data_IF_579393558957
#
_entry.id   IF_579393558957
#
_cell.length_a   1.000
_cell.length_b   1.000
_cell.length_c   1.000
_cell.angle_alpha   90.00
_cell.angle_beta   90.00
_cell.angle_gamma   90.00
#
_symmetry.space_group_name_H-M   'P 1'
#
loop_
_entity.id
_entity.type
_entity.pdbx_description
1 polymer ?
#
# COMPACT_ATOMS: atom_id res chain seq x y z
N UNK A 1 -30.34 6.44 47.58
CA UNK A 1 -29.55 5.51 48.24
C UNK A 1 -30.24 4.31 48.39
N UNK A 2 -30.52 2.84 49.01
CA UNK A 2 -31.04 1.88 48.96
C UNK A 2 -30.82 1.08 47.70
N UNK A 3 -29.59 0.30 47.51
CA UNK A 3 -29.50 -1.46 48.58
C UNK A 3 -30.01 -2.11 47.48
N UNK A 4 -29.27 -3.21 46.98
CA UNK A 4 -29.77 -5.02 46.60
C UNK A 4 -28.39 -5.41 46.62
N UNK A 5 -28.62 -6.76 46.72
CA UNK A 5 -28.18 -7.87 46.83
C UNK A 5 -28.60 -9.37 46.49
N UNK A 6 -28.17 -10.62 46.65
CA UNK A 6 -27.24 -11.09 47.06
C UNK A 6 -25.99 -11.20 46.06
N UNK A 7 -25.29 -11.82 45.10
CA UNK A 7 -25.56 -13.46 45.36
C UNK A 7 -26.34 -14.50 44.63
N UNK A 8 -27.01 -15.48 44.71
CA UNK A 8 -26.21 -16.75 44.75
C UNK A 8 -24.79 -17.06 43.54
N UNK A 9 -24.05 -17.67 43.09
CA UNK A 9 -23.25 -18.28 42.57
C UNK A 9 -22.74 -19.48 42.13
N UNK A 10 -22.02 -19.61 41.16
CA UNK A 10 -21.64 -21.21 40.53
C UNK A 10 -19.63 -21.16 40.31
N UNK A 11 -19.63 -22.23 40.17
CA UNK A 11 -17.79 -22.90 40.44
C UNK A 11 -17.60 -23.34 39.09
N UNK A 12 -16.37 -23.06 38.83
CA UNK A 12 -15.83 -24.19 37.49
C UNK A 12 -14.02 -24.29 37.95
N UNK A 13 -13.67 -24.42 38.50
CA UNK A 13 -12.37 -25.05 38.77
C UNK A 13 -12.02 -26.49 38.11
N UNK A 14 -10.81 -26.38 37.48
CA UNK A 14 -10.19 -27.48 37.12
C UNK A 14 -8.35 -26.94 36.46
N UNK A 15 -7.81 -27.50 37.27
CA UNK A 15 -6.24 -27.61 36.66
C UNK A 15 -5.83 -27.99 35.42
N UNK A 16 -4.50 -28.21 35.34
CA UNK A 16 -3.77 -28.77 34.08
C UNK A 16 -3.93 -30.57 34.27
N UNK A 17 -3.50 -30.83 33.48
CA UNK A 17 -2.55 -31.76 33.51
C UNK A 17 -2.14 -32.82 32.13
N UNK A 18 -0.78 -32.94 31.66
CA UNK A 18 -0.97 -33.68 30.35
C UNK A 18 -1.16 -35.33 30.46
N UNK A 19 -1.47 -35.74 29.12
CA UNK A 19 -1.62 -37.65 29.05
C UNK A 19 -1.27 -37.64 27.39
N UNK A 20 0.06 -38.17 27.34
CA UNK A 20 0.90 -38.19 25.98
C UNK A 20 0.47 -40.07 25.38
N UNK A 21 -0.42 -40.06 24.55
CA UNK A 21 -1.34 -41.24 24.17
C UNK A 21 -2.08 -40.89 22.80
N UNK A 22 -1.53 -40.69 21.71
CA UNK A 22 -2.19 -41.01 20.23
C UNK A 22 -1.22 -40.76 19.03
N UNK A 23 -0.28 -42.19 18.70
CA UNK A 23 0.43 -42.07 17.03
C UNK A 23 -0.46 -42.28 16.23
N UNK A 24 -1.88 -41.13 16.30
CA UNK A 24 -2.70 -41.19 15.36
C UNK A 24 -2.42 -39.89 14.62
N UNK A 25 -1.52 -39.84 13.24
CA UNK A 25 -2.16 -39.40 12.24
C UNK A 25 -0.77 -37.86 12.16
N UNK A 26 -0.32 -37.82 12.29
CA UNK A 26 0.47 -36.51 12.32
C UNK A 26 0.58 -36.23 10.70
N UNK A 27 0.97 -37.47 9.75
CA UNK A 27 1.30 -37.85 8.48
C UNK A 27 0.05 -36.77 7.91
N UNK A 28 -1.33 -37.35 8.31
CA UNK A 28 -2.47 -36.89 7.39
C UNK A 28 -2.83 -35.85 8.01
N UNK A 29 -2.22 -34.80 9.19
CA UNK A 29 -2.44 -33.47 9.28
C UNK A 29 -1.17 -32.49 8.47
N UNK A 30 -0.35 -32.89 8.36
CA UNK A 30 0.74 -32.13 7.52
C UNK A 30 0.02 -32.66 5.90
N UNK A 31 -0.22 -33.64 5.64
CA UNK A 31 -1.14 -34.16 4.29
C UNK A 31 -2.25 -33.19 3.92
N UNK A 32 -3.41 -33.06 4.70
CA UNK A 32 -4.85 -32.62 4.02
C UNK A 32 -3.69 -30.96 4.34
N UNK A 33 -2.65 -30.79 5.45
CA UNK A 33 -2.37 -28.93 5.49
C UNK A 33 -1.97 -29.27 3.67
N UNK A 34 -1.03 -29.80 3.34
CA UNK A 34 -0.06 -30.06 2.25
C UNK A 34 -0.65 -30.20 0.45
N UNK A 35 -2.09 -30.61 0.91
CA UNK A 35 -3.25 -30.78 -0.27
C UNK A 35 -4.66 -29.19 -0.52
N UNK A 36 -4.84 -28.36 0.37
CA UNK A 36 -5.27 -27.47 0.35
C UNK A 36 -4.69 -25.91 -0.39
N UNK A 37 -5.29 -26.11 -1.81
CA UNK A 37 -5.10 -25.08 -3.04
C UNK A 37 -6.35 -24.75 -2.87
N UNK A 38 -6.33 -23.54 -2.56
CA UNK A 38 -7.26 -22.47 -3.17
C UNK A 38 -7.42 -22.55 -4.75
N UNK A 39 -8.78 -22.71 -4.89
CA UNK A 39 -9.84 -22.58 -6.14
C UNK A 39 -10.37 -21.37 -6.34
N UNK A 40 -10.57 -20.53 -7.32
CA UNK A 40 -11.82 -19.77 -7.72
C UNK A 40 -12.78 -19.83 -9.27
N UNK A 41 -13.68 -19.71 -8.78
CA UNK A 41 -14.84 -20.50 -9.49
C UNK A 41 -15.70 -19.33 -10.41
N UNK A 42 -15.42 -18.14 -9.56
CA UNK A 42 -16.32 -16.90 -10.34
C UNK A 42 -15.81 -15.37 -9.90
N UNK A 43 -15.77 -14.89 -10.84
CA UNK A 43 -15.51 -13.50 -10.45
C UNK A 43 -16.63 -12.47 -10.96
N UNK A 44 -17.21 -12.08 -9.52
CA UNK A 44 -18.17 -11.06 -9.51
C UNK A 44 -17.61 -9.46 -9.37
N UNK A 45 -17.66 -8.52 -10.51
CA UNK A 45 -17.29 -7.60 -10.80
C UNK A 45 -18.94 -6.35 -10.57
N UNK A 46 -18.37 -5.23 -9.42
CA UNK A 46 -19.43 -4.38 -9.07
C UNK A 46 -19.19 -3.04 -9.97
N UNK A 47 -19.96 -2.10 -10.83
CA UNK A 47 -20.36 -1.19 -11.20
C UNK A 47 -20.65 -0.54 -10.59
N UNK A 48 -20.06 0.30 -9.88
CA UNK A 48 -20.60 1.97 -8.98
C UNK A 48 -20.09 3.28 -9.92
N UNK A 49 -20.98 3.82 -10.14
CA UNK A 49 -21.04 5.46 -11.01
C UNK A 49 -20.16 5.83 -9.72
N UNK A 50 -19.69 7.21 -10.58
CA UNK A 50 -18.79 8.08 -10.13
C UNK A 50 -19.33 8.91 -9.19
N UNK A 51 -19.02 9.83 -8.28
CA UNK A 51 -19.53 10.78 -7.26
C UNK A 51 -18.46 11.65 -7.12
N UNK A 52 -18.78 12.99 -6.53
CA UNK A 52 -17.59 13.60 -5.55
C UNK A 52 -17.39 12.35 -4.11
N UNK A 53 -16.09 12.22 -3.47
CA UNK A 53 -16.05 12.24 -2.76
C UNK A 53 -16.07 13.03 -1.51
N UNK A 54 -16.31 12.69 -0.14
CA UNK A 54 -15.99 13.31 0.72
C UNK A 54 -14.71 12.56 2.02
N UNK A 55 -14.55 11.13 2.16
CA UNK A 55 -13.75 10.45 2.51
C UNK A 55 -11.91 10.18 2.34
N UNK A 56 -12.15 10.63 1.44
CA UNK A 56 -10.58 10.51 0.38
C UNK A 56 -9.91 11.64 1.20
N UNK A 57 -8.83 11.94 1.23
CA UNK A 57 -7.86 13.23 1.42
C UNK A 57 -6.43 12.97 0.34
N UNK A 58 -6.60 13.35 -0.94
CA UNK A 58 -5.53 12.85 -1.67
C UNK A 58 -4.32 13.71 -1.72
N UNK A 59 -3.08 13.60 -1.64
CA UNK A 59 -1.80 13.99 -1.08
C UNK A 59 -1.34 14.99 -2.25
N UNK A 60 -1.97 14.84 -3.27
CA UNK A 60 -2.00 16.11 -4.21
C UNK A 60 -3.48 16.97 -4.65
N UNK A 61 -3.90 17.86 -3.98
CA UNK A 61 -4.87 18.47 -4.05
C UNK A 61 -5.80 18.44 -4.95
N UNK A 62 -7.28 18.47 -4.84
CA UNK A 62 -8.03 18.52 -6.31
C UNK A 62 -9.34 17.98 -5.85
N UNK A 63 -10.51 17.85 -6.42
CA UNK A 63 -11.55 16.88 -6.29
C UNK A 63 -11.40 15.60 -6.49
N UNK A 64 -12.00 14.99 -5.46
CA UNK A 64 -11.65 13.38 -5.40
C UNK A 64 -12.91 12.91 -6.09
N UNK A 65 -12.42 11.49 -6.24
CA UNK A 65 -13.16 10.44 -7.36
C UNK A 65 -13.71 9.51 -6.38
N UNK A 66 -14.95 9.77 -5.78
CA UNK A 66 -15.87 8.51 -5.08
C UNK A 66 -16.76 7.79 -5.91
N UNK A 67 -17.06 6.47 -4.92
CA UNK A 67 -18.10 5.73 -5.92
C UNK A 67 -19.17 5.77 -5.10
N UNK A 68 -20.96 5.63 -5.83
CA UNK A 68 -22.11 5.94 -5.58
C UNK A 68 -21.89 4.94 -4.53
N UNK A 69 -23.36 4.94 -3.22
CA UNK A 69 -23.20 3.83 -2.25
C UNK A 69 -24.09 2.50 -3.15
N UNK A 70 -24.82 2.44 -3.97
CA UNK A 70 -25.31 1.93 -4.64
C UNK A 70 -24.45 1.56 -6.28
N UNK A 71 -24.47 0.15 -6.26
CA UNK A 71 -23.56 -0.04 -7.73
C UNK A 71 -25.07 0.02 -8.84
N UNK A 72 -24.56 0.50 -10.04
CA UNK A 72 -25.30 0.37 -11.66
C UNK A 72 -25.47 -1.12 -12.14
N UNK A 73 -24.42 -1.78 -11.85
CA UNK A 73 -24.00 -3.12 -13.12
C UNK A 73 -23.45 -4.29 -12.04
N UNK A 74 -23.36 -5.22 -12.63
CA UNK A 74 -23.22 -6.61 -12.19
C UNK A 74 -22.62 -7.47 -12.65
N UNK A 75 -21.42 -7.51 -13.14
CA UNK A 75 -20.68 -8.37 -14.16
C UNK A 75 -20.16 -9.93 -13.66
N UNK A 76 -20.85 -11.09 -13.60
CA UNK A 76 -20.42 -12.57 -13.22
C UNK A 76 -19.73 -13.24 -14.46
N UNK A 77 -18.21 -13.85 -14.13
CA UNK A 77 -17.24 -14.67 -15.19
C UNK A 77 -16.84 -15.87 -14.20
N UNK A 78 -17.22 -16.89 -14.73
CA UNK A 78 -16.71 -18.23 -14.71
C UNK A 78 -15.28 -17.51 -14.64
N UNK A 79 -14.41 -18.18 -13.95
CA UNK A 79 -12.48 -18.15 -14.14
C UNK A 79 -12.14 -19.98 -14.60
N UNK A 80 -11.74 -20.52 -15.89
CA UNK A 80 -11.17 -21.61 -16.36
C UNK A 80 -9.91 -22.00 -15.57
N UNK A 81 -9.96 -23.16 -15.87
CA UNK A 81 -8.58 -23.32 -15.36
C UNK A 81 -7.37 -22.71 -16.21
N UNK A 82 -8.31 -22.69 -18.07
CA UNK A 82 -7.31 -22.00 -19.20
C UNK A 82 -6.81 -20.52 -18.78
N UNK A 83 -7.76 -19.81 -18.14
CA UNK A 83 -7.41 -18.66 -17.46
C UNK A 83 -5.99 -18.41 -16.54
N UNK A 84 -5.72 -19.42 -16.28
CA UNK A 84 -4.61 -19.71 -15.48
C UNK A 84 -3.45 -20.01 -16.08
N UNK A 85 -3.15 -20.26 -17.16
CA UNK A 85 -1.97 -20.31 -18.49
C UNK A 85 -1.56 -19.22 -18.88
N UNK A 86 -0.68 -18.37 -18.37
CA UNK A 86 0.32 -17.35 -18.83
C UNK A 86 0.50 -17.61 -20.20
N UNK A 87 -0.51 -17.33 -21.62
CA UNK A 87 0.15 -17.18 -22.59
C UNK A 87 0.93 -16.59 -23.27
N UNK A 88 2.20 -17.34 -23.24
CA UNK A 88 3.48 -17.58 -24.20
C UNK A 88 3.30 -17.18 -25.49
N UNK A 89 2.36 -16.28 -25.96
CA UNK A 89 2.22 -16.04 -27.44
C UNK A 89 2.74 -14.94 -27.81
N UNK A 90 4.14 -14.67 -28.97
CA UNK A 90 4.54 -14.01 -29.28
C UNK A 90 3.90 -12.91 -30.52
N UNK A 91 2.89 -12.79 -30.26
CA UNK A 91 2.64 -11.56 -31.35
C UNK A 91 3.58 -9.96 -31.20
N UNK A 92 4.56 -10.46 -32.24
CA UNK A 92 4.84 -9.01 -32.87
C UNK A 92 4.29 -7.75 -33.21
N UNK A 93 3.76 -6.61 -32.26
CA UNK A 93 3.22 -5.55 -32.71
C UNK A 93 4.26 -4.27 -32.54
N UNK A 94 4.88 -3.76 -33.49
CA UNK A 94 5.28 -2.17 -33.29
C UNK A 94 4.42 -1.12 -33.63
N UNK A 95 4.43 -0.80 -32.07
CA UNK A 95 3.66 0.63 -32.14
C UNK A 95 4.51 1.94 -31.52
N UNK A 96 4.66 2.59 -32.15
CA UNK A 96 4.76 4.38 -31.33
C UNK A 96 3.87 4.93 -30.67
N UNK A 97 4.75 5.39 -29.76
CA UNK A 97 3.30 6.10 -28.92
C UNK A 97 2.65 5.70 -27.44
N UNK A 98 3.41 5.38 -26.65
CA UNK A 98 2.92 3.98 -26.10
C UNK A 98 1.91 5.24 -23.98
N UNK A 99 0.90 5.59 -24.51
CA UNK A 99 0.21 6.41 -23.58
C UNK A 99 -0.14 5.48 -21.98
N UNK A 100 0.23 4.08 -21.93
CA UNK A 100 0.74 3.59 -21.19
C UNK A 100 1.42 4.11 -19.80
N UNK A 101 2.45 5.17 -20.02
CA UNK A 101 3.08 5.81 -19.22
C UNK A 101 2.57 6.29 -17.91
N UNK A 102 1.04 6.15 -17.78
CA UNK A 102 -0.33 6.60 -17.25
C UNK A 102 -1.05 5.32 -16.01
N UNK A 103 -0.99 4.19 -16.79
CA UNK A 103 -1.38 3.24 -15.85
C UNK A 103 -1.10 3.31 -14.28
N UNK A 104 -0.29 3.78 -13.96
CA UNK A 104 0.13 3.95 -12.14
C UNK A 104 -0.25 5.87 -11.87
N UNK A 105 0.00 6.16 -12.75
CA UNK A 105 0.18 7.92 -11.96
C UNK A 105 -0.94 8.08 -11.74
N UNK A 106 -0.87 9.55 -10.81
CA UNK A 106 -2.49 10.03 -10.07
C UNK A 106 -3.15 10.72 -11.34
N UNK A 107 -4.29 10.45 -11.78
CA UNK A 107 -4.96 10.75 -12.48
C UNK A 107 -5.10 12.51 -12.76
N UNK A 108 -5.14 13.41 -13.55
CA UNK A 108 -4.61 14.51 -13.34
C UNK A 108 -6.07 15.05 -13.10
N UNK A 109 -5.91 16.73 -12.24
CA UNK A 109 -6.95 17.32 -11.91
C UNK A 109 -8.34 17.38 -12.95
N UNK A 110 -7.73 18.35 -14.15
CA UNK A 110 -8.68 18.29 -15.15
C UNK A 110 -9.66 16.65 -15.43
N UNK A 111 -8.93 15.41 -15.33
CA UNK A 111 -9.58 14.43 -15.53
C UNK A 111 -10.53 14.10 -14.86
N UNK A 112 -9.99 14.04 -13.54
CA UNK A 112 -11.36 13.90 -12.26
C UNK A 112 -12.34 14.74 -12.54
N UNK A 113 -12.34 16.01 -12.95
CA UNK A 113 -13.32 16.49 -13.01
C UNK A 113 -14.17 16.38 -14.20
N UNK A 114 -13.67 16.07 -15.82
CA UNK A 114 -14.50 15.47 -17.07
C UNK A 114 -15.02 13.96 -16.52
N UNK A 115 -14.45 13.04 -15.64
CA UNK A 115 -15.04 11.70 -15.43
C UNK A 115 -16.07 11.76 -14.41
N UNK A 116 -16.36 12.90 -13.56
CA UNK A 116 -17.05 13.70 -12.76
C UNK A 116 -18.43 13.98 -13.78
N UNK A 117 -18.06 14.93 -14.36
CA UNK A 117 -18.76 15.78 -15.27
C UNK A 117 -19.75 14.85 -16.52
N UNK A 118 -18.80 13.23 -16.25
CA UNK A 118 -19.62 12.29 -17.04
C UNK A 118 -20.18 11.29 -16.60
N UNK A 119 -20.29 11.31 -14.89
CA UNK A 119 -20.83 10.43 -14.21
C UNK A 119 -22.33 11.51 -13.52
N UNK A 120 -22.19 12.45 -14.25
CA UNK A 120 -23.31 13.49 -13.91
C UNK A 120 -23.41 14.11 -12.97
N UNK A 121 -22.42 14.43 -12.21
CA UNK A 121 -22.06 16.09 -11.75
C UNK A 121 -22.24 16.92 -12.02
N UNK A 122 -23.39 17.54 -12.24
CA UNK A 122 -23.33 18.59 -12.80
C UNK A 122 -22.41 20.07 -12.19
N UNK A 123 -22.62 20.39 -10.87
CA UNK A 123 -22.17 21.23 -10.15
C UNK A 123 -21.19 20.25 -9.03
N UNK A 124 -19.41 20.67 -8.76
CA UNK A 124 -18.67 20.15 -7.73
C UNK A 124 -18.76 21.06 -6.87
N UNK A 125 -18.37 20.41 -5.60
CA UNK A 125 -18.91 21.68 -4.21
C UNK A 125 -17.10 21.95 -4.41
N UNK A 126 -16.39 22.94 -3.84
CA UNK A 126 -15.49 23.70 -4.04
C UNK A 126 -14.88 23.82 -2.50
N UNK A 127 -15.91 23.29 -1.42
CA UNK A 127 -15.48 23.45 -0.31
C UNK A 127 -14.49 22.25 0.42
N UNK A 128 -14.94 20.79 -0.67
CA UNK A 128 -13.99 19.78 -0.07
C UNK A 128 -12.74 19.92 -0.77
N UNK A 129 -12.39 20.99 -1.37
CA UNK A 129 -11.35 21.14 -1.85
C UNK A 129 -10.29 22.11 -1.04
N UNK A 130 -11.11 22.79 0.15
CA UNK A 130 -10.74 23.45 0.95
C UNK A 130 -10.56 22.65 2.50
N UNK A 131 -11.56 21.81 2.98
CA UNK A 131 -11.73 20.72 3.53
C UNK A 131 -9.80 19.56 3.61
N UNK A 132 -10.54 19.37 2.02
CA UNK A 132 -8.94 18.38 1.50
C UNK A 132 -7.53 19.49 2.05
N UNK A 133 -7.35 20.58 1.91
CA UNK A 133 -6.21 21.08 2.37
C UNK A 133 -5.45 21.80 3.35
N UNK A 134 -6.99 21.59 4.45
CA UNK A 134 -6.94 21.70 5.62
C UNK A 134 -6.59 20.27 6.47
N UNK A 135 -7.08 19.28 5.74
CA UNK A 135 -6.52 18.30 6.72
C UNK A 135 -4.80 17.44 6.05
N UNK A 136 -4.64 18.56 5.01
CA UNK A 136 -3.19 18.09 4.14
C UNK A 136 -2.12 18.89 5.47
N UNK A 137 -2.43 20.14 5.62
CA UNK A 137 -2.25 21.21 6.58
C UNK A 137 -1.90 20.37 7.86
N UNK A 138 -2.91 19.94 8.67
CA UNK A 138 -2.89 19.28 9.60
C UNK A 138 -1.80 18.25 10.01
N UNK A 139 -1.83 17.21 8.93
CA UNK A 139 -1.01 15.86 8.56
C UNK A 139 0.64 16.79 8.25
N UNK A 140 0.89 17.88 8.48
CA UNK A 140 2.11 18.45 8.22
C UNK A 140 2.67 18.99 9.74
N UNK A 141 1.37 18.63 11.04
CA UNK A 141 1.62 18.41 12.02
C UNK A 141 1.56 17.23 12.96
N UNK A 142 2.90 16.45 12.56
CA UNK A 142 2.64 15.14 13.49
C UNK A 142 3.91 14.51 13.67
N UNK A 143 4.22 13.30 14.34
CA UNK A 143 5.38 13.26 14.71
C UNK A 143 6.00 13.84 15.88
N UNK A 144 7.67 13.54 16.23
CA UNK A 144 8.25 14.02 17.61
C UNK A 144 8.90 15.13 16.89
N UNK A 145 8.98 16.58 17.92
CA UNK A 145 10.05 17.58 17.76
C UNK A 145 11.40 17.32 18.14
N UNK A 146 11.37 16.20 18.65
CA UNK A 146 13.21 15.62 18.88
C UNK A 146 13.91 16.35 17.92
N UNK A 147 14.85 16.72 17.56
CA UNK A 147 16.33 16.57 17.33
C UNK A 147 17.41 15.63 17.36
N UNK A 148 17.83 14.97 16.58
CA UNK A 148 18.72 14.23 16.73
C UNK A 148 18.12 12.92 17.66
N UNK A 149 18.46 13.18 19.19
CA UNK A 149 17.88 12.06 19.39
C UNK A 149 16.47 11.85 20.58
N UNK A 150 15.78 10.79 20.65
CA UNK A 150 14.13 10.55 21.47
C UNK A 150 14.60 9.72 22.68
N UNK A 151 14.32 10.88 23.50
CA UNK A 151 14.54 10.30 24.72
C UNK A 151 13.19 9.65 25.23
N UNK A 152 12.92 8.75 26.28
CA UNK A 152 11.48 8.30 26.37
C UNK A 152 10.34 9.02 27.20
N UNK A 153 11.20 9.96 27.87
CA UNK A 153 10.05 10.52 28.89
C UNK A 153 9.67 12.11 28.33
N UNK A 154 9.98 12.40 26.85
CA UNK A 154 10.27 13.56 26.13
C UNK A 154 9.70 13.70 25.12
N UNK A 155 9.90 12.24 24.69
CA UNK A 155 9.57 11.79 23.27
C UNK A 155 7.91 11.63 22.73
N UNK A 156 7.33 12.71 21.78
CA UNK A 156 5.53 12.61 21.75
C UNK A 156 5.44 11.24 21.28
N UNK A 157 6.59 10.34 20.51
CA UNK A 157 6.06 9.14 20.04
C UNK A 157 6.25 7.99 20.75
N UNK A 158 7.19 8.13 21.66
CA UNK A 158 7.28 7.30 22.61
C UNK A 158 5.70 7.02 23.78
N UNK A 159 5.81 8.77 23.97
CA UNK A 159 4.78 9.13 25.29
C UNK A 159 3.11 8.62 24.79
N UNK A 160 3.39 8.41 23.48
CA UNK A 160 1.86 7.76 22.87
C UNK A 160 1.99 6.35 22.56
N UNK A 161 2.75 5.70 22.91
CA UNK A 161 3.23 3.95 22.54
C UNK A 161 3.29 3.88 20.86
N UNK A 162 3.88 4.63 20.35
CA UNK A 162 4.19 4.87 18.95
C UNK A 162 5.59 4.69 18.26
N UNK A 163 5.94 4.28 17.13
CA UNK A 163 7.10 4.37 16.02
C UNK A 163 7.63 5.64 16.01
N UNK A 164 8.56 6.24 16.09
CA UNK A 164 9.21 7.07 15.15
C UNK A 164 9.45 7.07 13.58
N UNK A 165 8.09 7.85 13.57
CA UNK A 165 7.91 7.37 11.90
C UNK A 165 9.12 8.85 10.64
N UNK A 166 9.86 8.20 10.07
CA UNK A 166 10.70 9.41 9.42
C UNK A 166 10.46 9.22 7.37
N UNK A 167 9.57 10.29 7.10
CA UNK A 167 9.63 10.00 5.34
C UNK A 167 10.51 10.59 4.74
N UNK A 168 11.06 11.30 4.95
CA UNK A 168 12.10 12.33 4.34
C UNK A 168 12.68 12.86 5.82
N UNK A 169 13.85 14.09 5.68
CA UNK A 169 14.41 14.45 6.15
C UNK A 169 13.34 15.88 7.40
N UNK A 170 13.79 15.33 8.45
CA UNK A 170 12.87 15.71 9.33
C UNK A 170 11.71 15.12 9.73
N UNK A 171 11.11 14.72 8.71
CA UNK A 171 9.31 14.57 8.72
C UNK A 171 9.30 13.42 8.70
N UNK A 172 7.57 12.41 9.03
CA UNK A 172 7.26 13.06 10.45
C UNK A 172 8.36 13.59 11.67
N UNK A 173 9.14 12.84 11.83
CA UNK A 173 10.11 13.16 12.94
C UNK A 173 11.53 13.79 12.84
N UNK A 174 11.96 14.07 13.90
CA UNK A 174 13.31 14.61 13.26
C UNK A 174 14.51 13.66 13.61
N UNK A 175 14.67 12.75 14.31
CA UNK A 175 15.26 11.84 15.06
C UNK A 175 15.93 11.34 14.26
N UNK A 176 17.54 11.43 14.03
CA UNK A 176 18.43 10.42 13.54
C UNK A 176 18.23 9.30 13.38
N UNK A 177 18.85 8.33 13.00
CA UNK A 177 18.43 6.94 12.99
C UNK A 177 19.19 6.34 13.98
N UNK A 178 20.63 6.62 14.35
CA UNK A 178 21.67 6.46 15.53
C UNK A 178 20.98 7.25 17.06
N UNK A 179 20.25 8.03 16.99
CA UNK A 179 19.81 8.99 18.54
C UNK A 179 18.28 8.58 18.90
N UNK A 180 18.14 7.37 17.66
CA UNK A 180 16.26 7.24 18.53
C UNK A 180 16.20 5.88 19.45
N UNK A 181 16.33 6.60 20.79
CA UNK A 181 15.98 5.86 22.37
C UNK A 181 14.61 5.41 22.05
N UNK A 182 13.91 5.56 20.97
CA UNK A 182 12.31 5.14 21.32
C UNK A 182 12.01 3.68 21.53
N UNK A 183 11.86 2.99 22.23
CA UNK A 183 11.73 1.46 22.45
C UNK A 183 10.46 0.77 21.83
N UNK A 184 9.63 1.50 21.21
CA UNK A 184 8.84 1.16 20.06
C UNK A 184 9.14 1.38 18.72
N UNK A 185 10.50 1.79 18.73
CA UNK A 185 11.17 1.57 17.45
C UNK A 185 11.18 2.76 16.54
N UNK A 186 12.20 2.94 15.24
CA UNK A 186 12.38 4.04 14.49
C UNK A 186 12.07 3.34 12.79
N UNK A 187 10.81 3.68 12.53
CA UNK A 187 10.49 2.97 11.24
C UNK A 187 10.69 4.84 10.34
N UNK A 188 11.95 3.73 8.58
CA UNK A 188 12.54 5.36 7.65
C UNK A 188 11.69 4.66 6.48
N UNK A 189 11.79 5.31 5.83
CA UNK A 189 10.84 5.06 4.35
C UNK A 189 12.10 4.89 3.24
N UNK A 190 12.24 3.75 2.75
CA UNK A 190 13.33 3.48 1.53
C UNK A 190 12.65 3.32 0.75
N UNK A 191 12.87 4.51 -0.31
CA UNK A 191 12.53 5.07 -1.62
C UNK A 191 13.08 3.83 -2.76
N UNK A 192 14.04 3.07 -2.74
CA UNK A 192 15.00 2.26 -3.41
C UNK A 192 14.04 0.95 -3.75
N UNK A 193 13.62 0.51 -2.10
CA UNK A 193 12.59 -0.85 -2.31
C UNK A 193 11.21 -0.71 -2.43
N UNK A 194 10.46 0.37 -2.33
CA UNK A 194 9.34 1.17 -3.10
C UNK A 194 9.30 1.32 -4.86
N UNK A 195 10.46 1.71 -5.15
CA UNK A 195 10.87 2.14 -6.37
C UNK A 195 10.96 0.74 -7.38
N UNK A 196 11.94 -0.14 -6.79
CA UNK A 196 11.64 -1.50 -6.84
C UNK A 196 10.64 -2.31 -7.26
N UNK A 197 9.82 -2.30 -6.33
CA UNK A 197 8.49 -2.70 -6.46
C UNK A 197 7.53 -2.64 -7.26
N UNK A 198 7.72 -1.29 -7.45
CA UNK A 198 6.85 -0.27 -8.46
C UNK A 198 7.30 -0.93 -9.88
N UNK A 199 8.71 -1.14 -10.32
CA UNK A 199 9.00 -1.63 -11.33
C UNK A 199 9.28 -3.06 -11.73
N UNK A 200 9.04 -3.76 -10.57
CA UNK A 200 8.48 -5.14 -10.45
C UNK A 200 6.84 -5.50 -10.70
N UNK A 201 6.17 -4.81 -10.22
CA UNK A 201 4.87 -4.30 -10.25
C UNK A 201 3.88 -3.87 -12.25
N UNK A 202 4.62 -3.22 -12.57
CA UNK A 202 5.00 -3.01 -13.78
C UNK A 202 5.17 -3.98 -14.80
N UNK A 203 6.09 -4.56 -14.54
CA UNK A 203 6.75 -5.59 -15.81
C UNK A 203 6.06 -6.63 -15.62
N UNK A 204 5.54 -7.01 -14.40
CA UNK A 204 4.84 -8.17 -14.26
C UNK A 204 3.52 -8.38 -15.24
N UNK A 205 2.97 -6.98 -14.84
CA UNK A 205 1.12 -6.81 -15.59
C UNK A 205 1.56 -6.78 -17.02
N UNK A 206 2.84 -6.33 -17.40
CA UNK A 206 3.34 -6.48 -18.64
C UNK A 206 3.50 -8.03 -19.47
N UNK A 207 3.42 -8.72 -18.62
CA UNK A 207 4.08 -10.53 -18.92
C UNK A 207 5.79 -10.26 -18.91
N UNK A 208 6.60 -9.22 -18.65
CA UNK A 208 7.39 -9.02 -18.72
C UNK A 208 8.35 -9.76 -17.42
N UNK A 209 9.15 -10.15 -17.89
CA UNK A 209 10.43 -10.92 -17.01
C UNK A 209 11.39 -10.14 -15.78
N UNK A 210 11.29 -9.99 -14.96
CA UNK A 210 12.21 -8.91 -14.49
C UNK A 210 13.89 -9.66 -14.18
N UNK A 211 14.93 -9.18 -15.08
CA UNK A 211 16.03 -10.00 -14.75
C UNK A 211 17.05 -9.12 -14.02
N UNK A 212 16.61 -8.78 -12.58
CA UNK A 212 17.83 -8.11 -11.73
C UNK A 212 19.24 -9.12 -12.17
N UNK A 213 20.51 -8.28 -12.51
CA UNK A 213 21.75 -9.25 -12.35
C UNK A 213 22.46 -8.09 -11.25
N UNK A 214 22.91 -9.05 -10.03
CA UNK A 214 23.77 -8.50 -8.91
C UNK A 214 25.02 -8.35 -9.92
N UNK A 215 25.81 -7.09 -10.20
CA UNK A 215 26.95 -6.90 -10.62
C UNK A 215 28.36 -7.65 -10.40
N UNK A 216 27.92 -8.70 -10.23
CA UNK A 216 29.17 -9.23 -9.93
C UNK A 216 30.09 -10.08 -11.08
N UNK A 217 31.08 -8.91 -11.90
CA UNK A 217 32.01 -9.56 -13.19
C UNK A 217 31.53 -9.23 -14.32
N UNK A 218 31.62 -8.59 -15.03
CA UNK A 218 32.06 -8.38 -16.56
C UNK A 218 31.33 -9.31 -17.33
N UNK A 219 30.66 -7.46 -17.54
CA UNK A 219 29.91 -7.73 -19.55
C UNK A 219 30.05 -6.31 -19.73
N UNK A 220 30.54 -6.63 -21.45
CA UNK A 220 30.44 -4.83 -21.77
C UNK A 220 29.49 -4.37 -22.08
N UNK A 221 29.75 -2.97 -21.91
CA UNK A 221 28.31 -2.11 -22.44
C UNK A 221 27.77 -1.95 -23.66
N UNK A 222 26.22 -2.25 -23.94
CA UNK A 222 25.93 -1.69 -24.76
C UNK A 222 24.23 -1.75 -24.45
N UNK A 223 23.54 -0.26 -25.10
CA UNK A 223 22.37 0.18 -24.32
C UNK A 223 22.43 0.90 -22.95
N UNK A 224 23.14 2.30 -23.12
CA UNK A 224 22.44 2.64 -21.94
C UNK A 224 21.29 3.45 -21.96
N UNK A 225 19.63 3.00 -21.31
CA UNK A 225 18.58 4.03 -21.73
C UNK A 225 18.63 5.56 -21.14
N UNK A 226 19.39 6.17 -21.31
CA UNK A 226 19.67 7.62 -20.89
C UNK A 226 17.65 8.24 -20.85
N UNK A 227 17.07 8.38 -19.57
CA UNK A 227 16.13 9.33 -19.76
C UNK A 227 16.58 10.74 -19.84
N UNK A 228 15.94 11.62 -21.24
CA UNK A 228 16.54 12.93 -21.18
C UNK A 228 15.68 13.63 -20.00
N UNK A 229 16.58 14.82 -19.39
CA UNK A 229 16.46 16.02 -18.32
C UNK A 229 16.35 15.54 -17.04
N UNK A 230 17.93 15.34 -16.48
CA UNK A 230 18.83 16.01 -15.78
C UNK A 230 20.49 16.41 -15.88
N UNK A 231 20.38 17.10 -15.48
CA UNK A 231 21.97 17.64 -15.50
C UNK A 231 22.38 17.88 -14.43
N UNK A 232 23.53 17.10 -13.52
CA UNK A 232 23.63 17.42 -12.78
C UNK A 232 26.00 17.27 -12.85
N UNK A 233 26.47 18.18 -13.31
CA UNK A 233 27.87 18.25 -13.67
C UNK A 233 28.71 18.47 -12.71
N UNK A 234 29.60 17.17 -12.18
CA UNK A 234 30.27 17.43 -10.78
C UNK A 234 32.08 17.01 -11.29
N UNK A 235 32.32 17.90 -11.77
CA UNK A 235 34.16 17.79 -12.03
C UNK A 235 35.08 17.52 -10.99
N UNK A 236 36.16 16.89 -10.84
CA UNK A 236 37.55 16.95 -10.13
C UNK A 236 38.35 15.71 -10.76
N UNK A 237 39.56 15.40 -11.55
CA UNK A 237 40.70 15.02 -10.72
C UNK A 237 40.53 13.72 -10.04
N UNK A 238 41.31 13.03 -11.55
CA UNK A 238 42.76 12.30 -10.98
C UNK A 238 43.36 12.49 -11.89
#
# INVERSE_FOLDING_TARGET
MSKRKLEEDDSLSTASSDSADSLGNVEEYHRAKRNRRVRFSERTVFHFPRTQGYTCVPSNGGTTLGMKHKHAFVEKTLISDDDLTESDSDDSYDSADSEDSHCFMPIPQKDRKDILKAAGVKKINKQEAIECMQIRYSRQICGCSCKESCQPESCSCHLNGINCQVDRDSFPCGCTREGCENPNGRHEYDPITVRRHFIETVLKLRGEKYLWRETTARIKIRTIYKFPGQVISITTVS
#
